data_IF_808766448620
#
_entry.id   IF_808766448620
#
_cell.length_a   1.000
_cell.length_b   1.000
_cell.length_c   1.000
_cell.angle_alpha   90.00
_cell.angle_beta   90.00
_cell.angle_gamma   90.00
#
_symmetry.space_group_name_H-M   'P 1'
#
loop_
_entity.id
_entity.type
_entity.pdbx_description
1 polymer ?
#
# COMPACT_ATOMS: atom_id res chain seq x y z
N UNK A 1 -14.67 10.03 -26.43
CA UNK A 1 -14.11 8.20 -26.07
C UNK A 1 -12.73 8.54 -25.67
N UNK A 2 -11.86 9.45 -25.88
CA UNK A 2 -10.22 9.77 -25.63
C UNK A 2 -10.36 10.43 -24.44
N UNK A 3 -10.90 11.57 -24.11
CA UNK A 3 -10.84 12.43 -22.88
C UNK A 3 -11.01 11.19 -21.24
N UNK A 4 -12.26 10.54 -21.53
CA UNK A 4 -12.45 10.35 -19.87
C UNK A 4 -10.88 8.89 -19.75
N UNK A 5 -10.81 8.54 -20.65
CA UNK A 5 -9.73 6.99 -20.91
C UNK A 5 -8.36 7.88 -20.25
N UNK A 6 -7.76 9.48 -20.92
CA UNK A 6 -6.99 9.66 -20.42
C UNK A 6 -6.93 10.26 -18.89
N UNK A 7 -8.14 10.81 -18.14
CA UNK A 7 -8.57 11.31 -17.31
C UNK A 7 -8.54 10.10 -16.31
N UNK A 8 -8.47 8.97 -16.22
CA UNK A 8 -8.56 7.69 -15.96
C UNK A 8 -7.02 7.28 -15.40
N UNK A 9 -6.18 7.51 -16.72
CA UNK A 9 -5.35 7.33 -16.55
C UNK A 9 -4.17 8.03 -15.53
N UNK A 10 -4.32 9.68 -15.34
CA UNK A 10 -4.11 10.48 -14.70
C UNK A 10 -4.64 10.60 -13.52
N UNK A 11 -5.75 9.99 -13.10
CA UNK A 11 -6.17 9.35 -11.67
C UNK A 11 -5.41 8.19 -11.34
N UNK A 12 -5.36 7.05 -11.88
CA UNK A 12 -4.38 5.97 -11.82
C UNK A 12 -3.16 6.10 -11.11
N UNK A 13 -2.49 7.31 -11.93
CA UNK A 13 -1.22 7.46 -11.63
C UNK A 13 -0.85 8.12 -10.28
N UNK A 14 -1.93 9.01 -9.94
CA UNK A 14 -2.59 9.72 -8.72
C UNK A 14 -2.38 8.91 -7.57
N UNK A 15 -3.69 8.03 -7.72
CA UNK A 15 -4.06 7.01 -7.22
C UNK A 15 -2.78 6.21 -6.51
N UNK A 16 -2.45 5.53 -7.52
CA UNK A 16 -0.72 4.83 -7.30
C UNK A 16 0.40 5.52 -6.46
N UNK A 17 0.60 6.63 -6.69
CA UNK A 17 1.71 7.52 -6.10
C UNK A 17 1.03 7.88 -4.61
N UNK A 18 -0.13 7.86 -4.49
CA UNK A 18 -0.45 8.39 -3.08
C UNK A 18 -0.52 6.78 -2.00
N UNK A 19 -0.84 5.69 -2.63
CA UNK A 19 -0.88 4.18 -1.86
C UNK A 19 -0.03 3.67 -1.57
N UNK A 20 0.95 3.59 -3.03
CA UNK A 20 2.40 2.68 -3.38
C UNK A 20 3.32 3.30 -3.26
N UNK A 21 3.75 4.25 -2.16
CA UNK A 21 5.04 5.26 -1.81
C UNK A 21 5.57 4.47 -0.52
N UNK A 22 4.86 3.90 0.12
CA UNK A 22 5.33 2.74 1.47
C UNK A 22 5.55 1.69 0.62
N UNK A 23 5.04 0.73 -0.14
CA UNK A 23 5.97 0.02 -0.41
C UNK A 23 7.33 0.29 -1.24
N UNK A 24 7.69 1.39 -1.73
CA UNK A 24 8.95 1.56 -2.47
C UNK A 24 9.83 1.65 -0.79
N UNK A 25 9.62 1.67 0.36
CA UNK A 25 10.05 1.48 1.21
C UNK A 25 10.12 -0.06 1.15
N UNK A 26 9.31 -0.20 1.56
CA UNK A 26 9.66 -2.09 1.98
C UNK A 26 10.16 -3.05 0.87
N UNK A 27 9.99 -2.43 -0.36
CA UNK A 27 10.70 -2.97 -1.48
C UNK A 27 12.24 -2.95 -1.51
N UNK A 28 12.83 -1.75 -1.32
CA UNK A 28 13.91 -1.16 -1.37
C UNK A 28 14.89 -1.75 0.02
N UNK A 29 14.02 -1.76 1.17
CA UNK A 29 14.15 -2.92 2.49
C UNK A 29 14.93 -4.47 1.68
N UNK A 30 13.70 -4.96 0.82
CA UNK A 30 13.60 -6.50 0.86
C UNK A 30 15.00 -6.48 -0.56
N UNK A 31 14.81 -5.58 -1.03
CA UNK A 31 15.90 -5.52 -2.60
C UNK A 31 17.67 -5.35 -1.50
N UNK A 32 18.10 -4.66 -0.87
CA UNK A 32 19.08 -4.92 0.31
C UNK A 32 19.21 -6.03 1.06
N UNK A 33 18.02 -6.82 1.34
CA UNK A 33 18.54 -8.01 2.34
C UNK A 33 18.75 -8.78 0.94
N UNK A 34 18.18 -9.29 -0.36
CA UNK A 34 18.57 -9.90 -1.08
C UNK A 34 20.01 -9.69 -2.34
N UNK A 35 20.44 -8.21 -1.68
CA UNK A 35 21.92 -8.22 -1.74
C UNK A 35 23.01 -8.57 -0.62
N UNK A 36 22.71 -9.12 0.28
CA UNK A 36 23.27 -9.72 1.70
C UNK A 36 24.13 -10.95 0.49
N UNK A 37 25.26 -10.79 1.07
CA UNK A 37 25.98 -12.31 0.94
C UNK A 37 25.29 -13.45 1.70
N UNK A 38 25.56 -14.88 0.59
CA UNK A 38 25.03 -15.92 1.70
C UNK A 38 25.49 -16.14 3.22
N UNK A 39 26.03 -15.80 3.76
CA UNK A 39 26.56 -15.90 5.20
C UNK A 39 25.64 -15.11 6.03
N UNK A 40 24.91 -14.34 5.46
CA UNK A 40 23.76 -13.19 5.96
C UNK A 40 22.61 -13.17 5.78
N UNK A 41 22.26 -14.22 4.11
CA UNK A 41 20.76 -14.47 3.48
C UNK A 41 20.71 -15.97 3.74
N UNK A 42 20.52 -16.51 5.19
CA UNK A 42 20.29 -17.74 5.04
C UNK A 42 19.10 -18.38 5.02
N UNK A 43 17.96 -17.46 4.20
CA UNK A 43 16.60 -17.71 3.74
C UNK A 43 16.81 -18.09 2.00
N UNK A 44 18.23 -17.89 1.57
CA UNK A 44 18.06 -17.48 0.11
C UNK A 44 17.26 -17.39 -0.59
N UNK A 45 17.06 -15.33 0.51
CA UNK A 45 16.05 -14.73 -0.48
C UNK A 45 16.56 -14.26 -1.65
N UNK A 46 16.20 -13.95 -3.04
CA UNK A 46 16.56 -13.64 -4.49
C UNK A 46 15.80 -12.67 -4.74
N UNK A 47 16.20 -11.87 -5.82
CA UNK A 47 15.70 -10.56 -6.40
C UNK A 47 14.33 -10.86 -7.16
N UNK A 48 13.93 -12.15 -7.58
CA UNK A 48 13.12 -12.35 -8.08
C UNK A 48 11.60 -13.07 -7.14
N UNK A 49 12.25 -13.38 -6.16
CA UNK A 49 10.97 -13.85 -4.89
C UNK A 49 10.39 -12.55 -4.68
N UNK A 50 11.18 -10.93 -4.89
CA UNK A 50 10.51 -9.83 -4.66
C UNK A 50 9.49 -9.60 -5.53
N UNK A 51 9.87 -9.43 -6.91
CA UNK A 51 9.52 -9.32 -8.34
C UNK A 51 7.66 -10.09 -8.00
N UNK A 52 8.17 -11.57 -7.84
CA UNK A 52 6.96 -12.65 -7.80
C UNK A 52 5.81 -12.05 -6.86
N UNK A 53 6.41 -12.01 -5.31
CA UNK A 53 6.20 -11.90 -4.64
C UNK A 53 5.01 -10.44 -4.46
N UNK A 54 5.64 -9.37 -4.67
CA UNK A 54 5.25 -8.18 -5.35
C UNK A 54 3.87 -8.16 -6.24
N UNK A 55 3.81 -8.92 -7.05
CA UNK A 55 3.34 -9.02 -8.10
C UNK A 55 1.77 -9.53 -7.92
N UNK A 56 2.10 -10.63 -6.87
CA UNK A 56 1.03 -11.64 -6.45
C UNK A 56 0.52 -10.43 -5.78
N UNK A 57 1.16 -10.32 -4.51
CA UNK A 57 0.41 -9.25 -3.62
C UNK A 57 -0.30 -8.01 -4.56
N UNK A 58 0.33 -6.99 -5.48
CA UNK A 58 -0.55 -6.31 -6.05
C UNK A 58 -1.93 -6.80 -6.64
N UNK A 59 -1.58 -8.30 -7.62
CA UNK A 59 -2.78 -8.23 -7.97
C UNK A 59 -3.94 -9.21 -7.43
N UNK A 60 -3.21 -9.33 -5.92
CA UNK A 60 -4.51 -9.99 -5.12
C UNK A 60 -5.00 -8.88 -4.09
N UNK A 61 -4.34 -7.70 -4.66
CA UNK A 61 -6.06 -6.00 -3.74
C UNK A 61 -6.43 -5.66 -4.86
N UNK A 62 -5.60 -5.94 -6.05
CA UNK A 62 -6.51 -5.37 -7.53
C UNK A 62 -8.13 -6.49 -7.47
N UNK A 63 -7.85 -7.27 -7.26
CA UNK A 63 -8.85 -8.77 -7.28
C UNK A 63 -10.01 -8.55 -6.21
N UNK A 64 -9.57 -8.47 -5.06
CA UNK A 64 -10.09 -7.75 -3.88
C UNK A 64 -11.19 -6.63 -4.51
N UNK A 65 -10.16 -5.22 -5.01
CA UNK A 65 -10.78 -4.45 -5.17
C UNK A 65 -11.78 -4.48 -6.40
N UNK A 66 -11.67 -5.15 -6.91
CA UNK A 66 -12.44 -5.48 -8.02
C UNK A 66 -14.11 -6.40 -7.51
N UNK A 67 -13.48 -6.96 -6.74
CA UNK A 67 -14.91 -7.99 -5.57
C UNK A 67 -15.31 -6.59 -4.99
N UNK A 68 -14.75 -5.74 -4.30
CA UNK A 68 -15.68 -4.43 -3.82
C UNK A 68 -15.94 -3.98 -4.83
N UNK A 69 -15.52 -3.69 -6.34
CA UNK A 69 -16.31 -2.61 -7.04
C UNK A 69 -18.13 -3.37 -7.49
N UNK A 70 -17.71 -4.80 -7.72
CA UNK A 70 -19.05 -5.53 -7.83
C UNK A 70 -19.82 -5.49 -7.00
N UNK A 71 -19.59 -5.68 -5.66
CA UNK A 71 -20.29 -4.99 -4.18
C UNK A 71 -20.97 -4.15 -4.63
N UNK A 72 -20.25 -3.24 -4.77
CA UNK A 72 -20.56 -1.57 -4.98
C UNK A 72 -21.89 -1.18 -6.27
N UNK A 73 -21.66 -2.07 -6.77
CA UNK A 73 -22.90 -2.08 -7.54
C UNK A 73 -24.23 -2.24 -7.32
N UNK A 74 -24.56 -3.19 -6.25
CA UNK A 74 -25.70 -3.24 -5.68
C UNK A 74 -25.70 -2.11 -4.59
N UNK A 75 -25.07 -0.83 -4.48
CA UNK A 75 -24.98 0.03 -3.36
C UNK A 75 -24.83 1.53 -4.16
N UNK A 76 -25.50 2.37 -3.64
CA UNK A 76 -25.28 3.70 -4.97
C UNK A 76 -23.84 4.24 -4.48
N UNK A 77 -23.07 4.61 -5.79
CA UNK A 77 -22.07 5.25 -5.66
C UNK A 77 -21.29 5.71 -4.76
N UNK A 78 -22.05 7.30 -4.15
CA UNK A 78 -21.45 7.91 -2.91
C UNK A 78 -21.80 6.98 -1.62
N UNK A 79 -22.24 5.91 -1.04
CA UNK A 79 -22.16 5.06 -0.15
C UNK A 79 -20.57 4.31 -0.21
N UNK A 80 -19.99 3.94 -1.49
CA UNK A 80 -19.16 3.15 -1.74
C UNK A 80 -18.34 4.51 -1.71
N UNK A 81 -18.44 5.66 -1.93
CA UNK A 81 -17.33 6.86 -1.96
C UNK A 81 -16.77 7.22 -0.40
N UNK A 82 -17.63 6.65 0.34
CA UNK A 82 -17.45 6.81 1.93
C UNK A 82 -15.61 5.88 2.05
N UNK A 83 -15.43 4.95 1.32
CA UNK A 83 -14.11 3.68 1.43
C UNK A 83 -12.96 5.08 1.05
N UNK A 84 -13.57 6.38 0.52
CA UNK A 84 -12.44 7.16 0.62
C UNK A 84 -11.74 7.86 2.12
N UNK A 85 -12.85 7.78 2.90
CA UNK A 85 -11.83 8.44 4.43
C UNK A 85 -11.17 7.38 5.09
N UNK A 86 -11.14 5.82 4.25
CA UNK A 86 -9.89 5.38 4.76
C UNK A 86 -8.55 5.86 4.60
N UNK A 87 -8.01 6.26 3.38
CA UNK A 87 -6.71 7.07 3.30
C UNK A 87 -6.57 8.06 4.07
N UNK A 88 -7.75 9.16 4.12
CA UNK A 88 -7.68 10.39 5.31
C UNK A 88 -7.32 9.83 6.48
N UNK A 89 -7.84 8.88 6.84
CA UNK A 89 -7.79 8.28 8.76
C UNK A 89 -6.19 7.68 8.38
N UNK A 90 -5.57 6.80 7.82
CA UNK A 90 -4.27 6.35 7.30
C UNK A 90 -3.06 7.31 7.23
N UNK A 91 -3.71 8.43 6.41
CA UNK A 91 -2.43 10.10 6.35
C UNK A 91 -2.58 10.54 7.90
N UNK A 92 -3.70 10.86 8.42
CA UNK A 92 -3.89 11.71 9.81
C UNK A 92 -3.06 10.97 10.60
N UNK A 93 -3.60 9.47 10.48
CA UNK A 93 -2.93 8.76 11.53
C UNK A 93 -1.25 8.46 11.40
N UNK A 94 -0.48 8.59 10.58
CA UNK A 94 0.93 8.55 9.76
C UNK A 94 1.52 9.53 10.05
N UNK A 95 1.05 11.00 10.01
CA UNK A 95 1.19 12.57 10.52
C UNK A 95 1.42 12.44 11.86
N UNK A 96 0.52 11.94 12.63
CA UNK A 96 0.57 11.78 14.19
C UNK A 96 1.84 10.95 14.77
N UNK A 97 2.20 9.95 13.96
CA UNK A 97 3.26 9.34 14.02
C UNK A 97 4.62 10.12 13.82
N UNK A 98 4.77 10.99 12.87
CA UNK A 98 5.87 12.02 12.90
C UNK A 98 6.33 13.11 13.82
N UNK A 99 5.16 13.05 15.25
CA UNK A 99 5.80 13.52 16.21
C UNK A 99 6.73 13.65 16.59
N UNK A 100 7.57 14.41 17.37
CA UNK A 100 9.08 14.43 18.22
C UNK A 100 8.78 13.09 19.11
N UNK A 101 7.81 13.14 19.94
CA UNK A 101 7.97 12.64 21.48
C UNK A 101 7.48 11.06 20.77
N UNK A 102 7.15 10.63 19.62
CA UNK A 102 6.59 9.73 19.10
C UNK A 102 8.26 8.89 18.57
N UNK A 103 8.82 10.14 18.20
CA UNK A 103 10.04 9.22 17.47
C UNK A 103 11.44 9.03 18.22
N UNK A 104 11.04 9.94 19.28
CA UNK A 104 12.25 10.02 20.47
C UNK A 104 12.02 8.06 21.28
N UNK A 105 10.62 8.13 21.13
CA UNK A 105 10.50 6.63 22.10
C UNK A 105 11.10 5.38 21.19
N UNK A 106 11.33 5.65 19.67
CA UNK A 106 11.69 4.50 19.26
C UNK A 106 13.20 5.13 18.57
N UNK A 107 13.84 5.72 19.24
CA UNK A 107 15.85 6.09 19.01
C UNK A 107 16.43 5.64 20.29
N UNK A 108 15.68 5.16 21.37
CA UNK A 108 16.67 4.21 22.45
C UNK A 108 15.43 3.06 22.42
N UNK A 109 15.53 1.75 21.57
CA UNK A 109 15.26 0.49 21.83
C UNK A 109 16.04 -0.16 22.90
N UNK A 110 16.88 0.38 23.50
CA UNK A 110 17.62 -0.29 24.89
C UNK A 110 16.96 -0.48 26.03
N UNK A 111 16.20 1.05 26.21
CA UNK A 111 15.46 1.26 27.72
C UNK A 111 13.88 0.84 27.64
N UNK A 112 13.43 0.53 26.56
CA UNK A 112 12.60 -0.57 26.10
C UNK A 112 12.67 -2.01 26.41
N UNK A 113 13.59 -2.40 26.31
CA UNK A 113 13.65 -3.87 26.41
C UNK A 113 13.57 -4.35 27.28
N UNK A 114 13.66 -4.00 28.79
CA UNK A 114 13.14 -3.97 29.93
C UNK A 114 11.73 -3.97 30.66
N UNK A 115 11.01 -3.55 29.96
CA UNK A 115 9.69 -3.56 30.74
C UNK A 115 8.87 -4.31 29.17
N UNK A 116 8.33 -5.11 29.11
CA UNK A 116 7.32 -6.13 28.97
C UNK A 116 7.61 -6.63 26.95
N UNK A 117 8.17 -7.96 26.95
CA UNK A 117 8.33 -8.70 25.67
C UNK A 117 6.92 -8.66 24.61
N UNK A 118 5.69 -7.81 25.25
CA UNK A 118 4.92 -7.75 24.40
C UNK A 118 4.40 -6.48 23.48
N UNK A 119 5.50 -6.16 22.60
CA UNK A 119 5.66 -5.21 21.48
C UNK A 119 4.87 -5.90 20.21
N UNK A 120 4.02 -5.86 20.26
CA UNK A 120 3.26 -5.62 18.89
C UNK A 120 3.66 -5.46 17.84
N UNK A 121 4.31 -6.53 16.91
CA UNK A 121 4.36 -7.19 15.61
C UNK A 121 3.17 -7.44 15.30
N UNK A 122 2.29 -7.40 14.22
CA UNK A 122 0.48 -7.59 14.29
C UNK A 122 0.88 -8.81 14.00
N UNK A 123 -0.10 -9.50 14.89
CA UNK A 123 -0.18 -10.94 15.37
C UNK A 123 -0.41 -11.75 13.92
N UNK A 124 -0.78 -11.27 12.77
CA UNK A 124 -0.49 -11.87 11.60
C UNK A 124 1.15 -12.10 11.03
N UNK A 125 2.12 -10.74 11.47
CA UNK A 125 3.43 -10.89 10.84
C UNK A 125 4.21 -12.31 12.12
N UNK A 126 3.94 -12.45 13.07
CA UNK A 126 4.08 -13.41 13.56
C UNK A 126 3.72 -14.59 13.34
N UNK A 127 2.66 -14.98 13.10
CA UNK A 127 2.04 -15.67 12.67
C UNK A 127 2.56 -16.89 11.42
N UNK A 128 3.15 -15.37 10.79
CA UNK A 128 3.47 -16.06 8.79
C UNK A 128 5.25 -16.25 9.53
N UNK A 129 5.54 -15.66 10.26
CA UNK A 129 7.66 -16.00 10.48
C UNK A 129 7.24 -17.25 11.16
N UNK A 130 6.43 -17.75 12.48
CA UNK A 130 6.44 -18.94 13.11
C UNK A 130 5.73 -20.19 12.59
N UNK A 131 5.28 -20.01 11.67
CA UNK A 131 4.43 -20.99 10.97
C UNK A 131 5.19 -22.24 10.70
N UNK A 132 4.94 -23.27 11.01
CA UNK A 132 5.64 -24.76 10.69
C UNK A 132 5.57 -24.97 9.46
N UNK A 133 6.83 -25.54 8.91
CA UNK A 133 7.15 -26.39 7.70
C UNK A 133 6.50 -26.71 6.88
N UNK A 134 5.12 -27.35 6.87
CA UNK A 134 4.30 -28.14 6.72
C UNK A 134 3.63 -27.18 5.16
N UNK A 135 3.71 -25.86 4.65
CA UNK A 135 2.96 -25.13 4.24
C UNK A 135 3.57 -25.70 2.78
N UNK A 136 4.79 -25.83 2.27
CA UNK A 136 5.73 -25.50 1.30
C UNK A 136 6.12 -26.54 0.59
N UNK A 137 5.57 -27.07 -0.32
CA UNK A 137 5.51 -27.36 -1.68
C UNK A 137 4.59 -26.57 -2.56
N UNK A 138 4.09 -25.67 -2.85
CA UNK A 138 3.71 -25.01 -3.83
C UNK A 138 3.77 -23.45 -4.09
N UNK A 139 4.26 -22.81 -3.00
CA UNK A 139 4.45 -21.26 -3.06
C UNK A 139 5.93 -21.36 -2.34
N UNK A 140 7.19 -20.47 -2.78
CA UNK A 140 8.24 -20.33 -2.23
C UNK A 140 7.59 -19.50 -0.73
N UNK A 141 8.33 -19.53 0.66
CA UNK A 141 8.01 -19.09 1.44
C UNK A 141 8.62 -17.56 1.46
N UNK A 142 9.89 -17.48 0.57
CA UNK A 142 10.30 -15.74 0.19
C UNK A 142 9.38 -15.19 -0.29
N UNK A 143 8.53 -15.78 -1.57
CA UNK A 143 7.29 -15.16 -2.21
C UNK A 143 6.39 -14.76 -1.26
N UNK A 144 6.02 -15.96 -0.21
CA UNK A 144 5.01 -15.81 0.67
C UNK A 144 5.20 -14.75 1.70
N UNK A 145 6.89 -14.16 1.69
CA UNK A 145 6.67 -13.16 2.83
C UNK A 145 6.61 -12.34 1.92
N UNK A 146 7.27 -11.81 1.11
CA UNK A 146 6.82 -10.38 -0.14
C UNK A 146 4.97 -10.37 -0.10
N UNK A 147 4.21 -11.24 -0.50
CA UNK A 147 3.21 -11.09 -1.09
C UNK A 147 2.38 -10.65 0.27
N UNK A 148 2.70 -11.11 1.21
CA UNK A 148 1.61 -11.39 2.58
C UNK A 148 2.47 -9.78 3.26
N UNK A 149 3.46 -9.28 2.97
CA UNK A 149 3.86 -8.12 3.20
C UNK A 149 3.34 -6.64 2.58
N UNK A 150 3.40 -6.90 1.37
CA UNK A 150 2.30 -6.17 0.21
C UNK A 150 0.72 -6.16 0.16
N UNK A 151 0.27 -7.08 0.86
CA UNK A 151 -1.20 -7.27 1.55
C UNK A 151 -1.21 -6.48 2.75
N UNK A 152 -0.47 -6.43 3.64
CA UNK A 152 -0.72 -6.09 4.79
C UNK A 152 -0.69 -4.34 4.67
N UNK A 153 0.42 -3.85 3.97
CA UNK A 153 0.99 -2.68 3.53
C UNK A 153 -0.65 -2.12 2.86
N UNK A 154 -1.07 -2.52 1.72
CA UNK A 154 -1.79 -1.98 0.79
C UNK A 154 -3.42 -2.63 1.42
N UNK A 155 -3.89 -2.83 2.75
CA UNK A 155 -4.92 -2.38 2.86
C UNK A 155 -5.98 -1.40 2.73
N UNK A 156 -5.38 0.00 2.70
CA UNK A 156 -5.96 0.98 2.74
C UNK A 156 -6.18 1.04 1.11
N UNK A 157 -5.44 0.87 0.39
CA UNK A 157 -4.73 0.48 -1.43
C UNK A 157 -6.23 -0.04 -1.71
N UNK A 158 -7.21 -1.00 -1.25
CA UNK A 158 -7.75 -1.72 -1.89
C UNK A 158 -9.11 -0.84 -1.55
N UNK A 159 -9.35 -0.11 -0.54
CA UNK A 159 -10.22 0.58 -0.37
C UNK A 159 -10.47 1.83 -1.00
N UNK A 160 -9.22 2.43 -1.77
CA UNK A 160 -8.81 3.42 -2.50
C UNK A 160 -9.21 3.12 -4.19
N UNK A 161 -8.91 2.31 -4.43
CA UNK A 161 -8.89 1.56 -5.54
C UNK A 161 -10.59 0.84 -5.78
N UNK A 162 -11.38 0.44 -4.71
CA UNK A 162 -12.54 -0.05 -5.13
C UNK A 162 -13.55 1.30 -5.34
N UNK A 163 -13.16 2.82 -4.46
CA UNK A 163 -14.02 3.57 -4.50
C UNK A 163 -13.66 4.28 -6.12
N UNK A 164 -12.10 4.22 -6.66
CA UNK A 164 -11.75 4.55 -7.84
C UNK A 164 -12.88 3.70 -9.18
N UNK A 165 -12.45 2.36 -8.83
CA UNK A 165 -12.86 1.75 -9.90
C UNK A 165 -14.67 1.83 -9.68
N UNK A 166 -15.32 1.87 -9.07
CA UNK A 166 -16.82 2.42 -8.47
C UNK A 166 -17.38 3.96 -9.67
N UNK A 167 -16.68 4.11 -9.64
CA UNK A 167 -16.60 5.56 -10.87
C UNK A 167 -16.47 5.78 -12.09
N UNK A 168 -15.47 4.89 -12.36
CA UNK A 168 -15.52 4.53 -13.91
C UNK A 168 -15.98 3.53 -14.51
N UNK A 169 -16.16 4.07 -16.17
CA UNK A 169 -17.03 3.11 -17.10
C UNK A 169 -15.78 2.05 -17.38
N UNK A 170 -16.20 0.59 -17.79
CA UNK A 170 -15.19 -0.01 -18.20
C UNK A 170 -14.24 0.03 -19.18
N UNK A 171 -14.04 0.52 -19.81
CA UNK A 171 -12.73 1.35 -20.88
C UNK A 171 -12.11 1.78 -19.87
N UNK A 172 -12.55 3.21 -19.13
CA UNK A 172 -11.54 3.74 -18.28
C UNK A 172 -10.94 2.88 -17.10
N UNK A 173 -11.93 1.83 -16.81
CA UNK A 173 -11.39 0.87 -15.40
C UNK A 173 -10.53 -0.06 -16.41
N UNK A 174 -10.50 -0.36 -17.66
CA UNK A 174 -9.33 -1.29 -17.84
C UNK A 174 -8.17 -0.36 -18.26
N UNK A 175 -8.32 0.70 -18.78
CA UNK A 175 -7.15 1.95 -18.65
C UNK A 175 -7.04 2.05 -17.34
N UNK A 176 -7.20 2.29 -16.45
CA UNK A 176 -6.73 2.50 -15.54
C UNK A 176 -6.12 1.54 -14.59
N UNK A 177 -6.37 0.05 -14.53
CA UNK A 177 -5.82 -1.38 -14.07
C UNK A 177 -4.26 -1.38 -15.27
N UNK A 178 -4.66 -1.12 -16.12
CA UNK A 178 -3.68 -1.55 -17.01
C UNK A 178 -2.39 -0.40 -17.03
N UNK A 179 -2.84 0.64 -16.05
CA UNK A 179 -1.76 1.57 -15.95
C UNK A 179 -1.15 1.58 -14.48
N UNK A 180 -1.99 0.65 -13.66
CA UNK A 180 -1.45 0.34 -12.34
C UNK A 180 -0.59 -1.00 -12.19
N UNK A 181 -0.24 -1.41 -13.01
CA UNK A 181 0.73 -2.53 -13.46
C UNK A 181 1.83 -2.13 -14.22
N UNK A 182 1.48 -0.85 -15.09
CA UNK A 182 3.00 -0.37 -15.77
C UNK A 182 3.44 0.57 -14.66
N UNK A 183 2.89 0.52 -13.97
CA UNK A 183 4.02 1.49 -12.67
C UNK A 183 4.18 0.77 -11.62
N UNK A 184 3.46 -0.47 -11.30
CA UNK A 184 4.02 -1.31 -10.44
C UNK A 184 5.30 -2.18 -10.74
N UNK A 185 5.09 -2.24 -11.94
CA UNK A 185 6.72 -2.89 -12.85
C UNK A 185 7.56 -1.58 -12.87
N UNK A 186 7.36 -0.33 -13.02
CA UNK A 186 8.83 0.71 -12.72
C UNK A 186 8.81 0.96 -11.25
N UNK A 187 7.79 0.64 -10.43
CA UNK A 187 7.99 0.54 -9.32
C UNK A 187 9.13 0.10 -8.60
N UNK A 188 8.90 -1.58 -9.07
CA UNK A 188 9.88 -2.20 -8.78
C UNK A 188 11.26 -2.44 -9.31
N UNK A 189 11.00 -1.79 -10.72
CA UNK A 189 12.86 -2.03 -11.58
C UNK A 189 13.19 -0.78 -10.50
N UNK A 190 12.71 0.33 -10.18
CA UNK A 190 13.11 1.42 -9.66
C UNK A 190 13.28 1.57 -8.07
N UNK A 191 13.38 0.37 -7.30
CA UNK A 191 13.19 -0.04 -5.98
C UNK A 191 14.57 -0.82 -5.83
N UNK A 192 14.55 -2.08 -6.84
CA UNK A 192 15.98 -2.60 -7.31
C UNK A 192 17.08 -1.52 -7.42
N UNK A 193 17.01 -0.55 -8.46
CA UNK A 193 18.01 0.19 -8.96
C UNK A 193 18.28 0.69 -7.44
N UNK A 194 17.74 1.64 -6.74
CA UNK A 194 17.72 2.82 -5.57
C UNK A 194 18.27 1.58 -4.45
N UNK A 195 17.91 0.50 -4.05
CA UNK A 195 18.60 -0.42 -3.10
C UNK A 195 20.02 -0.69 -3.84
N UNK A 196 20.68 -0.30 -4.73
CA UNK A 196 21.98 -0.49 -4.83
C UNK A 196 22.89 0.72 -4.30
N UNK A 197 21.80 1.71 -4.43
CA UNK A 197 22.66 3.36 -3.39
C UNK A 197 22.17 3.74 -2.21
N UNK A 198 23.08 3.24 -1.18
CA UNK A 198 22.35 3.50 0.22
C UNK A 198 22.02 4.82 0.77
N UNK A 199 23.08 5.80 -0.10
CA UNK A 199 22.43 7.15 0.42
C UNK A 199 21.40 7.65 -0.05
N UNK A 200 21.22 7.18 -1.24
CA UNK A 200 19.83 7.67 -2.28
C UNK A 200 18.54 7.14 -1.72
N UNK A 201 18.95 5.74 -1.52
CA UNK A 201 17.24 4.61 -0.34
C UNK A 201 17.10 5.75 0.72
N UNK A 202 18.35 6.13 1.91
CA UNK A 202 18.06 6.63 2.75
C UNK A 202 17.31 8.22 2.93
N UNK A 203 17.63 8.67 2.02
CA UNK A 203 17.21 10.45 1.18
C UNK A 203 15.72 10.13 1.02
N UNK A 204 15.50 9.19 -0.08
CA UNK A 204 14.11 8.48 -0.82
C UNK A 204 13.28 7.95 0.84
N UNK A 205 13.66 7.27 1.80
CA UNK A 205 12.69 7.00 2.99
C UNK A 205 12.39 7.88 3.69
N UNK A 206 13.26 9.17 4.21
CA UNK A 206 13.21 10.07 5.17
C UNK A 206 12.36 11.16 4.05
N UNK A 207 12.59 11.67 2.96
CA UNK A 207 11.47 12.94 2.31
C UNK A 207 9.61 11.75 2.08
N UNK A 208 9.79 10.33 1.79
CA UNK A 208 8.52 9.62 1.68
C UNK A 208 8.21 10.00 3.12
N UNK A 209 8.34 9.57 4.07
CA UNK A 209 7.48 10.01 5.53
C UNK A 209 6.91 11.18 5.84
N UNK A 210 7.39 11.85 5.16
CA UNK A 210 6.42 13.44 5.57
C UNK A 210 5.55 13.95 3.93
N UNK A 211 6.17 12.99 3.45
CA UNK A 211 4.82 13.48 1.85
C UNK A 211 4.10 12.54 1.78
N UNK A 212 4.30 11.17 1.93
CA UNK A 212 2.92 10.11 1.49
C UNK A 212 1.70 10.40 2.69
N UNK A 213 2.14 11.01 3.90
CA UNK A 213 0.31 11.20 4.56
C UNK A 213 -0.36 12.17 3.85
N UNK A 214 0.36 13.03 3.40
CA UNK A 214 -0.50 14.56 2.71
C UNK A 214 -1.49 13.89 1.24
N UNK A 215 -0.93 13.07 0.49
CA UNK A 215 -0.80 12.59 -0.76
C UNK A 215 -1.82 11.87 -0.44
N UNK A 216 -1.85 10.74 0.47
CA UNK A 216 -3.11 9.96 1.31
C UNK A 216 -4.42 10.66 1.56
N UNK A 217 -4.08 11.50 1.91
CA UNK A 217 -5.17 12.53 2.48
C UNK A 217 -5.93 13.21 1.19
N UNK A 218 -5.03 14.01 0.90
CA UNK A 218 -5.51 14.80 -0.99
C UNK A 218 -6.34 13.61 -1.85
N UNK A 219 -5.95 12.03 -1.88
CA UNK A 219 -6.66 11.16 -2.46
C UNK A 219 -8.06 10.91 -1.90
N UNK A 220 -8.19 10.70 -0.41
CA UNK A 220 -9.09 10.48 0.23
C UNK A 220 -10.38 11.71 0.05
N UNK A 221 -10.04 12.85 0.20
CA UNK A 221 -10.56 14.03 -0.25
C UNK A 221 -11.11 14.36 -1.34
N UNK A 222 -10.10 13.66 -2.64
CA UNK A 222 -10.55 13.61 -4.25
C UNK A 222 -11.59 12.69 -4.37
N UNK A 223 -11.96 11.50 -3.73
CA UNK A 223 -12.23 10.46 -3.82
C UNK A 223 -13.80 10.61 -3.33
N UNK A 224 -14.04 11.36 -2.09
CA UNK A 224 -15.01 11.75 -1.73
C UNK A 224 -15.71 13.10 -2.51
N UNK A 225 -15.07 13.43 -3.03
CA UNK A 225 -15.87 14.64 -4.17
C UNK A 225 -15.95 13.93 -5.28
N UNK A 226 -15.22 13.04 -6.34
CA UNK A 226 -15.40 12.20 -7.20
C UNK A 226 -16.84 11.62 -7.01
N UNK A 227 -16.86 10.89 -5.76
CA UNK A 227 -18.34 9.72 -5.77
C UNK A 227 -19.11 10.66 -5.43
N UNK A 228 -19.27 11.96 -5.10
CA UNK A 228 -20.54 12.70 -4.82
C UNK A 228 -20.91 11.69 -2.89
N UNK A 229 -19.90 11.54 -2.60
CA UNK A 229 -19.91 10.90 -0.83
C UNK A 229 -20.45 12.62 0.20
N UNK A 230 -19.60 13.22 -0.48
CA UNK A 230 -19.15 14.89 -0.03
C UNK A 230 -20.95 15.27 0.39
N UNK A 231 -22.03 15.07 -0.61
CA UNK A 231 -23.05 15.65 -0.55
C UNK A 231 -24.22 14.68 0.43
N UNK A 232 -24.20 13.63 0.30
CA UNK A 232 -24.66 12.75 1.78
C UNK A 232 -24.14 13.31 2.72
N UNK A 233 -23.35 13.75 3.28
CA UNK A 233 -22.64 14.26 4.76
C UNK A 233 -23.35 15.50 4.72
N UNK A 234 -23.37 16.20 3.44
CA UNK A 234 -23.97 17.74 3.94
C UNK A 234 -25.54 17.28 4.07
N UNK A 235 -26.03 16.41 3.56
CA UNK A 235 -27.99 16.05 3.68
C UNK A 235 -27.98 16.05 4.86
N UNK A 236 -26.92 14.82 5.49
CA UNK A 236 -27.23 14.23 6.91
C UNK A 236 -26.44 15.37 7.94
N UNK A 237 -25.96 16.11 7.74
CA UNK A 237 -25.74 17.14 8.32
C UNK A 237 -26.53 18.49 8.50
N UNK A 238 -27.57 18.30 7.42
CA UNK A 238 -28.90 19.60 7.39
C UNK A 238 -29.97 18.97 8.55
N UNK A 239 -29.36 17.55 8.65
CA UNK A 239 -31.14 17.26 9.15
C UNK A 239 -31.06 17.05 10.47
N UNK A 240 -29.77 16.99 10.99
CA UNK A 240 -29.52 17.09 12.38
C UNK A 240 -29.40 18.59 13.00
#
# INVERSE_FOLDING_TARGET
MVAPVLDAIGVACWAFFATNMDDLLILIMFYTEASLPPSLNPSGFHRHHIFVGQALGFTLMIALSLIGFIGGMFFPVHYVGMLGFLPIFTGCWRLRDLRPDTARARLHPEESVRADPEVTTPTAVSFVLTSPRTYTRVINMNVARVTTMTLLNGGDNVSAYTALFVSMDVASLVACISTLFALLAALVTFADYFARIPAVAEKIVNSAKFVVPFVQMALGIYLLFKTGASKVLASVAYDT
#
